data_IF_300909898074
#
_entry.id   IF_300909898074
#
_cell.length_a   1.000
_cell.length_b   1.000
_cell.length_c   1.000
_cell.angle_alpha   90.00
_cell.angle_beta   90.00
_cell.angle_gamma   90.00
#
_symmetry.space_group_name_H-M   'P 1'
#
loop_
_entity.id
_entity.type
_entity.pdbx_description
1 polymer ?
#
# COMPACT_ATOMS: atom_id res chain seq x y z
N UNK A 1 -0.42 20.57 -18.44
CA UNK A 1 0.76 20.19 -19.00
C UNK A 1 0.85 18.51 -19.31
N UNK A 2 1.24 18.33 -19.73
CA UNK A 2 1.22 16.98 -19.91
C UNK A 2 2.62 16.04 -19.77
N UNK A 3 3.11 15.53 -18.57
CA UNK A 3 4.47 14.48 -18.75
C UNK A 3 4.44 13.26 -18.89
N UNK A 4 4.85 13.07 -20.26
CA UNK A 4 4.93 11.42 -20.58
C UNK A 4 6.13 10.83 -19.52
N UNK A 5 5.34 9.67 -19.14
CA UNK A 5 5.87 8.89 -17.78
C UNK A 5 6.11 7.42 -18.31
N UNK A 6 6.71 6.83 -18.37
CA UNK A 6 7.19 5.16 -18.77
C UNK A 6 6.60 4.80 -17.77
N UNK A 7 5.54 3.75 -18.01
CA UNK A 7 4.71 3.21 -16.72
C UNK A 7 5.79 2.12 -16.19
N UNK A 8 5.65 1.14 -15.47
CA UNK A 8 6.46 0.34 -14.36
C UNK A 8 6.11 -0.68 -15.00
N UNK A 9 4.74 -0.77 -15.18
CA UNK A 9 4.13 -2.28 -15.58
C UNK A 9 2.71 -1.82 -16.05
N UNK A 10 1.98 -3.01 -16.35
CA UNK A 10 0.79 -3.07 -16.72
C UNK A 10 -0.12 -3.76 -16.01
N UNK A 11 -1.78 -4.01 -15.26
CA UNK A 11 -2.35 -4.82 -15.29
C UNK A 11 -4.10 -4.92 -15.72
N UNK A 12 -4.42 -5.87 -15.71
CA UNK A 12 -5.67 -6.29 -16.04
C UNK A 12 -6.83 -5.96 -15.03
N UNK A 13 -7.57 -4.89 -15.09
CA UNK A 13 -8.50 -4.52 -14.38
C UNK A 13 -9.81 -6.07 -13.98
N UNK A 14 -9.82 -6.30 -15.31
CA UNK A 14 -10.70 -8.23 -14.86
C UNK A 14 -9.94 -8.60 -13.93
N UNK A 15 -8.94 -8.65 -13.46
CA UNK A 15 -8.04 -9.58 -12.82
C UNK A 15 -7.92 -9.43 -11.11
N UNK A 16 -8.39 -10.45 -10.17
CA UNK A 16 -8.27 -9.93 -9.15
C UNK A 16 -6.76 -9.98 -8.37
N UNK A 17 -6.44 -8.50 -7.70
CA UNK A 17 -5.24 -8.12 -7.90
C UNK A 17 -4.60 -7.94 -6.03
N UNK A 18 -4.18 -8.54 -5.55
CA UNK A 18 -3.38 -8.36 -4.30
C UNK A 18 -2.18 -8.01 -4.20
N UNK A 19 -2.03 -7.43 -3.33
CA UNK A 19 -0.31 -6.55 -2.51
C UNK A 19 -0.07 -7.60 -1.21
N UNK A 20 0.64 -7.38 -0.80
CA UNK A 20 1.96 -7.99 0.21
C UNK A 20 2.53 -6.85 0.36
N UNK A 21 2.95 -6.18 1.66
CA UNK A 21 3.94 -5.60 1.67
C UNK A 21 4.86 -5.96 3.31
N UNK A 22 6.17 -6.01 2.55
CA UNK A 22 7.04 -6.75 3.82
C UNK A 22 8.24 -5.54 3.83
N UNK A 23 8.33 -5.51 5.30
CA UNK A 23 9.21 -4.28 5.71
C UNK A 23 10.35 -5.15 6.89
N UNK A 24 11.42 -5.10 6.33
CA UNK A 24 12.48 -5.50 7.15
C UNK A 24 13.17 -4.51 7.82
N UNK A 25 13.40 -4.94 9.32
CA UNK A 25 14.25 -4.09 10.75
C UNK A 25 16.07 -3.96 10.29
N UNK A 26 16.23 -3.22 9.42
CA UNK A 26 18.18 -3.00 9.19
C UNK A 26 18.81 -3.84 10.44
N UNK A 27 18.64 -3.65 11.91
CA UNK A 27 19.17 -3.53 12.94
C UNK A 27 19.26 -5.24 13.59
N UNK A 28 18.08 -5.33 13.15
CA UNK A 28 17.62 -6.72 14.20
C UNK A 28 17.89 -7.92 13.14
N UNK A 29 17.30 -7.15 11.34
CA UNK A 29 17.55 -8.44 10.36
C UNK A 29 15.58 -9.06 10.40
N UNK A 30 15.23 -8.57 11.32
CA UNK A 30 13.95 -9.05 11.52
C UNK A 30 12.73 -8.69 10.34
N UNK A 31 12.15 -9.64 10.11
CA UNK A 31 10.84 -9.26 9.07
C UNK A 31 9.61 -9.18 9.36
N UNK A 32 8.68 -8.30 8.66
CA UNK A 32 7.11 -8.29 9.63
C UNK A 32 6.75 -7.72 8.02
N UNK A 33 5.45 -8.59 8.33
CA UNK A 33 4.23 -7.87 6.68
C UNK A 33 3.18 -7.20 7.43
N UNK A 34 3.11 -5.73 6.41
CA UNK A 34 2.62 -4.76 7.41
C UNK A 34 1.37 -4.82 6.45
N UNK A 35 1.07 -5.26 5.03
CA UNK A 35 0.05 -6.03 4.39
C UNK A 35 0.10 -7.10 3.94
N UNK A 36 -0.96 -7.78 3.92
CA UNK A 36 -1.00 -8.98 3.97
C UNK A 36 -2.22 -9.73 2.76
N UNK A 37 -1.86 -9.52 1.34
CA UNK A 37 -2.44 -10.12 0.33
C UNK A 37 -4.08 -9.35 0.18
N UNK A 38 -3.84 -8.06 0.74
CA UNK A 38 -4.94 -7.35 0.60
C UNK A 38 -5.59 -7.14 -0.76
N UNK A 39 -6.85 -7.31 -1.14
CA UNK A 39 -7.23 -7.12 -2.62
C UNK A 39 -7.45 -5.95 -2.76
N UNK A 40 -6.77 -5.03 -3.81
CA UNK A 40 -7.63 -4.12 -4.52
C UNK A 40 -9.19 -3.76 -4.84
N UNK A 41 -9.91 -3.46 -3.99
CA UNK A 41 -11.27 -3.65 -4.52
C UNK A 41 -12.49 -2.77 -4.28
N UNK A 42 -11.38 -1.19 -4.36
CA UNK A 42 -12.37 -0.44 -5.20
C UNK A 42 -10.80 0.83 -6.07
N UNK A 43 -11.67 0.82 -7.20
CA UNK A 43 -10.90 1.66 -8.10
C UNK A 43 -12.16 2.55 -8.17
N UNK A 44 -10.78 3.71 -8.49
CA UNK A 44 -11.66 5.30 -9.13
C UNK A 44 -11.10 5.85 -9.96
N UNK A 45 -11.52 5.94 -11.05
CA UNK A 45 -11.19 6.04 -12.44
C UNK A 45 -10.82 8.02 -12.50
N UNK A 46 -11.50 8.70 -11.75
CA UNK A 46 -11.69 9.91 -12.19
C UNK A 46 -10.37 9.97 -11.62
N UNK A 47 -9.92 9.51 -10.30
CA UNK A 47 -8.45 10.08 -9.91
C UNK A 47 -7.19 9.07 -10.10
N UNK A 48 -7.54 8.28 -11.09
CA UNK A 48 -6.88 7.54 -11.98
C UNK A 48 -6.33 6.58 -10.76
N UNK A 49 -6.63 5.91 -9.73
CA UNK A 49 -6.24 5.00 -8.72
C UNK A 49 -7.22 3.60 -8.41
N UNK A 50 -6.18 2.85 -7.52
CA UNK A 50 -6.92 1.91 -7.27
C UNK A 50 -6.67 1.95 -5.46
N UNK A 51 -7.13 1.34 -4.86
CA UNK A 51 -7.06 1.10 -3.19
C UNK A 51 -7.15 0.13 -2.45
N UNK A 52 -6.55 -0.68 -1.64
CA UNK A 52 -7.17 -1.56 -0.98
C UNK A 52 -6.25 -1.27 0.72
N UNK A 53 -7.05 -1.58 1.71
CA UNK A 53 -6.39 -1.50 3.11
C UNK A 53 -5.93 -2.98 3.97
N UNK A 54 -5.43 -2.99 5.09
CA UNK A 54 -5.15 -3.93 5.59
C UNK A 54 -4.77 -3.36 7.29
N UNK A 55 -5.11 -3.90 8.38
CA UNK A 55 -5.12 -4.19 9.67
C UNK A 55 -3.96 -3.97 10.03
N UNK A 56 -2.67 -3.19 10.68
CA UNK A 56 -1.73 -3.28 11.48
C UNK A 56 -1.77 -4.71 12.57
N UNK A 57 -0.46 -5.86 12.24
CA UNK A 57 -0.37 -6.48 13.55
C UNK A 57 1.02 -6.02 14.23
N UNK A 58 0.14 -5.57 15.40
CA UNK A 58 1.10 -4.91 16.71
C UNK A 58 1.10 -6.45 17.33
N UNK A 59 2.69 -5.76 18.07
CA UNK A 59 3.14 -7.12 19.09
C UNK A 59 2.03 -7.15 20.46
N UNK A 60 1.90 -7.93 21.12
CA UNK A 60 0.74 -8.28 22.44
C UNK A 60 1.61 -7.19 23.57
N UNK A 61 2.93 -7.06 23.28
CA UNK A 61 3.16 -5.63 24.25
C UNK A 61 2.41 -5.00 24.39
N UNK A 62 1.75 -4.31 23.36
CA UNK A 62 0.97 -3.12 22.88
C UNK A 62 -0.44 -2.87 22.68
N UNK A 63 -1.18 -4.30 23.85
CA UNK A 63 -2.28 -4.37 23.71
C UNK A 63 -3.63 -3.54 23.14
N UNK A 64 -3.43 -2.24 23.41
CA UNK A 64 -4.57 -0.88 23.35
C UNK A 64 -4.15 -0.60 22.03
N UNK A 65 -3.09 -0.97 21.31
CA UNK A 65 -2.82 -0.38 19.48
C UNK A 65 -3.34 -1.32 19.11
N UNK A 66 -5.14 -1.28 18.50
CA UNK A 66 -5.47 -1.73 17.48
C UNK A 66 -6.29 -1.09 16.79
N UNK A 67 -6.65 -1.69 15.20
CA UNK A 67 -7.56 -1.01 14.73
C UNK A 67 -6.85 0.19 13.65
N UNK A 68 -5.56 0.23 13.97
CA UNK A 68 -4.80 1.20 12.55
C UNK A 68 -4.50 0.06 11.37
N UNK A 69 -4.88 1.14 10.17
CA UNK A 69 -4.86 0.42 9.06
C UNK A 69 -3.82 0.91 8.11
N UNK A 70 -3.17 0.06 7.57
CA UNK A 70 -2.23 1.05 6.33
C UNK A 70 -2.96 0.53 5.20
N UNK A 71 -2.58 2.13 4.60
CA UNK A 71 -3.45 2.29 2.88
C UNK A 71 -2.82 1.99 2.22
N UNK A 72 -2.68 0.82 0.78
CA UNK A 72 -2.16 0.83 -0.59
C UNK A 72 -2.99 1.74 -1.40
N UNK A 73 -2.18 2.07 -2.62
CA UNK A 73 -2.99 2.69 -3.60
C UNK A 73 -1.85 2.43 -5.00
N UNK A 74 -2.51 1.87 -6.28
CA UNK A 74 -1.92 1.95 -7.17
C UNK A 74 -2.06 3.23 -7.91
N UNK A 75 -1.24 3.78 -8.57
CA UNK A 75 -1.34 5.10 -9.44
C UNK A 75 -1.24 5.08 -10.58
N UNK A 76 -1.92 5.03 -11.55
CA UNK A 76 -2.45 4.82 -13.15
C UNK A 76 -2.17 5.96 -13.87
N UNK A 77 -1.86 5.65 -15.26
CA UNK A 77 -1.81 6.53 -15.73
C UNK A 77 -3.03 6.63 -16.77
N UNK A 78 -3.18 7.24 -17.45
CA UNK A 78 -4.49 8.24 -17.87
C UNK A 78 -4.54 7.41 -19.37
N UNK A 79 -4.33 6.20 -19.84
CA UNK A 79 -4.27 5.64 -21.31
C UNK A 79 -5.68 5.44 -22.15
N UNK A 80 -6.45 5.99 -22.49
CA UNK A 80 -7.65 5.78 -23.00
C UNK A 80 -7.85 4.95 -24.37
N UNK A 81 -6.51 4.70 -24.54
CA UNK A 81 -6.43 3.21 -25.99
C UNK A 81 -6.56 1.72 -25.51
N UNK A 82 -6.58 1.32 -24.66
CA UNK A 82 -6.84 -0.14 -23.62
C UNK A 82 -7.91 -0.51 -22.99
N UNK A 83 -9.03 -1.13 -23.76
CA UNK A 83 -9.74 -1.90 -23.07
C UNK A 83 -9.78 -2.54 -21.68
N UNK A 84 -9.37 -2.24 -20.61
CA UNK A 84 -9.29 -2.93 -19.54
C UNK A 84 -8.01 -3.62 -19.10
N UNK A 85 -6.93 -3.00 -19.62
CA UNK A 85 -5.46 -2.82 -19.34
C UNK A 85 -5.28 -1.33 -18.90
N UNK A 86 -4.58 -1.71 -17.67
CA UNK A 86 -3.86 0.29 -16.94
C UNK A 86 -2.59 -0.17 -16.97
N UNK A 87 -2.08 1.40 -17.15
CA UNK A 87 -0.90 1.45 -16.71
C UNK A 87 -0.08 1.79 -15.27
N UNK A 88 0.59 0.98 -14.56
CA UNK A 88 1.07 1.52 -13.05
C UNK A 88 2.20 2.54 -13.20
N UNK A 89 2.31 3.60 -13.01
CA UNK A 89 2.94 4.26 -12.61
C UNK A 89 3.80 4.38 -11.43
N UNK A 90 3.14 4.13 -10.12
CA UNK A 90 3.45 3.91 -8.72
C UNK A 90 3.04 2.98 -7.97
N UNK A 91 3.29 2.86 -6.81
CA UNK A 91 2.48 2.13 -5.03
C UNK A 91 2.68 3.34 -3.93
N UNK A 92 1.52 4.36 -3.86
CA UNK A 92 1.87 4.89 -2.55
C UNK A 92 1.49 3.75 -1.30
N UNK A 93 1.88 3.94 -0.29
CA UNK A 93 1.32 3.52 1.37
C UNK A 93 1.48 4.29 1.73
N UNK A 94 0.58 4.37 2.67
CA UNK A 94 -0.09 5.70 3.78
C UNK A 94 -0.64 5.18 5.38
N UNK A 95 -0.20 5.85 6.05
CA UNK A 95 -1.08 5.77 7.70
C UNK A 95 -1.89 6.82 8.37
N UNK A 96 -2.85 7.23 6.84
CA UNK A 96 -3.34 8.49 7.27
C UNK A 96 -4.35 9.17 8.33
N UNK A 97 -4.56 7.86 8.85
CA UNK A 97 -5.32 8.02 9.81
C UNK A 97 -4.33 8.34 11.53
N UNK A 98 -3.13 7.90 11.66
CA UNK A 98 -2.12 8.05 13.18
C UNK A 98 -0.99 8.26 12.66
N UNK A 99 -0.14 9.01 11.27
CA UNK A 99 0.75 9.04 11.32
C UNK A 99 0.97 10.13 10.23
N UNK A 100 1.13 11.14 10.35
CA UNK A 100 1.98 12.40 9.65
C UNK A 100 3.03 12.92 8.67
N UNK A 101 4.40 12.59 10.03
CA UNK A 101 5.46 12.47 9.73
C UNK A 101 6.10 11.37 9.39
N UNK A 102 7.23 11.16 8.85
CA UNK A 102 8.29 10.11 8.60
C UNK A 102 8.08 9.35 9.92
N UNK A 103 8.99 10.12 10.87
CA UNK A 103 9.16 10.04 12.05
C UNK A 103 8.24 9.17 12.96
N UNK A 104 7.05 9.13 12.92
CA UNK A 104 5.70 8.55 13.14
C UNK A 104 5.42 7.48 12.67
N UNK A 105 5.69 7.24 11.43
CA UNK A 105 5.73 5.65 10.36
C UNK A 105 6.65 4.53 10.87
N UNK A 106 7.84 5.42 11.37
CA UNK A 106 8.82 4.73 12.19
C UNK A 106 8.27 4.29 13.58
N UNK A 107 7.99 5.10 14.36
CA UNK A 107 7.31 4.73 15.99
C UNK A 107 6.27 3.42 15.26
N UNK A 108 5.30 3.46 14.54
CA UNK A 108 4.53 2.65 14.61
C UNK A 108 5.21 1.52 14.21
N UNK A 109 6.44 1.11 13.15
CA UNK A 109 7.04 0.06 13.05
C UNK A 109 7.52 -0.68 13.97
N UNK A 110 8.22 -0.03 14.87
CA UNK A 110 8.31 -0.31 16.25
C UNK A 110 7.42 -1.21 16.80
N UNK A 111 6.29 -1.04 17.08
CA UNK A 111 5.30 -1.46 17.54
C UNK A 111 4.98 -2.83 16.71
N UNK A 112 5.27 -2.83 15.44
CA UNK A 112 4.68 -3.87 14.84
C UNK A 112 5.07 -5.47 15.40
N UNK A 113 4.41 -6.49 15.33
CA UNK A 113 4.99 -7.83 15.54
C UNK A 113 6.18 -8.50 14.56
N UNK A 114 7.48 -8.24 15.33
CA UNK A 114 8.41 -8.58 14.77
C UNK A 114 8.96 -10.10 15.12
N UNK A 115 8.84 -10.84 13.88
CA UNK A 115 9.03 -11.96 13.82
C UNK A 115 10.52 -12.79 13.99
#
# INVERSE_FOLDING_TARGET
MILAVEPGFSISIFDTMSVSVLVRCKNSNKGTQVVNKSVFDYFDKMSCRAFCFDYLDFSHLYPLVSGIRAWVSLLFLDNNENDGVVDVNGIVMDFCDVAKTKDEVLWLFDLLNWN
#
